data_IF_837250841969
#
_entry.id   IF_837250841969
#
_cell.length_a   1.000
_cell.length_b   1.000
_cell.length_c   1.000
_cell.angle_alpha   90.00
_cell.angle_beta   90.00
_cell.angle_gamma   90.00
#
_symmetry.space_group_name_H-M   'P 1'
#
loop_
_entity.id
_entity.type
_entity.pdbx_description
1 polymer ?
#
# COMPACT_ATOMS: atom_id res chain seq x y z
N UNK A 1 -11.74 5.95 18.55
CA UNK A 1 -10.87 5.07 19.12
C UNK A 1 -11.88 3.91 19.67
N UNK A 2 -11.34 2.82 19.28
CA UNK A 2 -11.93 1.36 19.22
C UNK A 2 -12.47 0.57 18.11
N UNK A 3 -12.17 0.88 17.05
CA UNK A 3 -12.12 0.60 15.76
C UNK A 3 -10.55 0.05 15.49
N UNK A 4 -10.83 -1.05 14.88
CA UNK A 4 -9.51 -2.17 13.98
C UNK A 4 -9.95 -2.34 12.73
N UNK A 5 -8.94 -1.98 12.31
CA UNK A 5 -8.67 -2.63 11.06
C UNK A 5 -7.54 -3.33 10.42
N UNK A 6 -7.24 -4.62 9.91
CA UNK A 6 -7.23 -5.55 9.17
C UNK A 6 -6.85 -5.92 7.89
N UNK A 7 -5.95 -6.35 7.30
CA UNK A 7 -5.37 -6.46 5.91
C UNK A 7 -5.84 -7.91 5.50
N UNK A 8 -6.76 -7.74 4.52
CA UNK A 8 -6.31 -9.48 3.68
C UNK A 8 -6.04 -9.39 2.13
N UNK A 9 -5.66 -8.42 1.60
CA UNK A 9 -5.03 -8.04 0.46
C UNK A 9 -5.31 -7.23 0.47
N UNK A 10 -4.36 -5.86 -0.79
CA UNK A 10 -4.23 -4.90 -1.35
C UNK A 10 -4.45 -4.18 -2.79
N UNK A 11 -4.96 -5.61 -3.58
CA UNK A 11 -4.63 -5.21 -4.93
C UNK A 11 -6.36 -5.87 -5.53
N UNK A 12 -5.52 -7.45 -5.84
CA UNK A 12 -6.78 -8.01 -6.20
C UNK A 12 -7.70 -9.06 -5.14
N UNK A 13 -8.79 -9.07 -5.45
CA UNK A 13 -10.07 -9.82 -4.88
C UNK A 13 -10.69 -10.70 -6.02
N UNK A 14 -10.78 -12.48 -5.31
CA UNK A 14 -11.42 -13.02 -6.30
C UNK A 14 -12.42 -13.63 -5.97
N UNK A 15 -14.02 -13.21 -6.18
CA UNK A 15 -14.97 -13.64 -5.03
C UNK A 15 -15.80 -13.84 -6.02
N UNK A 16 -16.83 -14.78 -5.17
CA UNK A 16 -18.15 -15.79 -5.19
C UNK A 16 -18.80 -15.56 -4.23
N UNK A 17 -20.09 -16.06 -4.87
CA UNK A 17 -21.67 -16.75 -3.79
C UNK A 17 -21.22 -17.57 -3.34
N UNK A 18 -21.42 -17.79 -1.97
CA UNK A 18 -21.01 -19.33 -1.35
C UNK A 18 -23.08 -20.02 -2.04
N UNK A 19 -23.19 -21.26 -0.90
CA UNK A 19 -23.91 -22.00 -0.82
C UNK A 19 -25.29 -21.39 -0.09
N UNK A 20 -25.16 -20.48 0.67
CA UNK A 20 -26.05 -19.63 1.42
C UNK A 20 -26.36 -17.71 1.16
N UNK A 21 -26.15 -17.74 0.13
CA UNK A 21 -26.07 -16.72 -1.00
C UNK A 21 -25.19 -15.35 -0.21
N UNK A 22 -23.60 -15.84 0.63
CA UNK A 22 -23.09 -14.82 1.25
C UNK A 22 -21.76 -14.66 -0.07
N UNK A 23 -21.15 -13.68 0.01
CA UNK A 23 -20.32 -13.19 -1.37
C UNK A 23 -19.21 -13.33 -0.50
N UNK A 24 -18.45 -14.38 -0.91
CA UNK A 24 -16.99 -14.55 -0.26
C UNK A 24 -15.92 -13.80 -0.87
N UNK A 25 -14.87 -13.60 -0.62
CA UNK A 25 -13.95 -13.11 -1.21
C UNK A 25 -11.98 -13.52 -0.94
N UNK A 26 -11.47 -14.37 -1.37
CA UNK A 26 -9.90 -14.22 -1.16
C UNK A 26 -9.41 -13.08 -1.57
N UNK A 27 -7.81 -13.25 -1.47
CA UNK A 27 -6.78 -12.49 -1.71
C UNK A 27 -6.22 -13.77 -2.63
N UNK A 28 -5.84 -13.60 -3.88
CA UNK A 28 -5.15 -15.02 -4.35
C UNK A 28 -3.17 -14.32 -4.30
N UNK A 29 -3.07 -13.27 -3.78
CA UNK A 29 -1.64 -13.12 -3.76
C UNK A 29 -1.25 -13.41 -2.17
N UNK A 30 0.09 -13.29 -2.25
CA UNK A 30 0.96 -13.87 -1.25
C UNK A 30 2.23 -12.52 -0.66
N UNK A 31 1.77 -11.45 -1.16
CA UNK A 31 2.75 -10.09 -0.86
C UNK A 31 1.85 -9.20 -1.69
N UNK A 32 2.62 -7.84 -0.98
CA UNK A 32 2.28 -6.22 -1.55
C UNK A 32 3.21 -5.95 -2.42
N UNK A 33 2.85 -5.90 -3.77
CA UNK A 33 3.90 -4.96 -4.09
C UNK A 33 3.71 -3.57 -4.81
N UNK A 34 3.69 -2.59 -3.05
CA UNK A 34 3.02 -1.47 -3.10
C UNK A 34 4.18 -0.31 -3.63
N UNK A 35 3.40 1.14 -4.40
CA UNK A 35 4.00 2.33 -4.60
C UNK A 35 5.09 2.71 -3.55
N UNK A 36 6.02 2.92 -3.69
CA UNK A 36 6.76 3.30 -2.41
C UNK A 36 6.64 5.02 -2.42
N UNK A 37 6.91 5.94 -3.48
CA UNK A 37 7.02 7.49 -3.24
C UNK A 37 5.42 7.80 -2.33
N UNK A 38 5.68 8.37 -1.52
CA UNK A 38 4.75 8.93 -0.42
C UNK A 38 4.18 8.00 0.57
N UNK A 39 4.76 6.87 0.97
CA UNK A 39 4.90 5.93 1.58
C UNK A 39 5.56 6.47 3.06
N UNK A 40 5.05 6.59 4.12
CA UNK A 40 5.84 7.25 5.50
C UNK A 40 5.11 6.84 6.74
N UNK A 41 5.97 6.84 7.75
CA UNK A 41 5.27 6.58 9.13
C UNK A 41 3.52 7.91 9.27
N UNK A 42 4.02 8.98 9.11
CA UNK A 42 2.71 9.66 8.54
C UNK A 42 1.42 9.32 7.51
N UNK A 43 1.58 8.75 6.63
CA UNK A 43 1.23 8.52 5.41
C UNK A 43 0.38 6.69 5.76
N UNK A 44 1.69 5.68 6.24
CA UNK A 44 1.16 4.38 6.07
C UNK A 44 2.27 3.84 7.22
N UNK A 45 2.01 3.83 8.23
CA UNK A 45 2.87 3.42 9.08
C UNK A 45 2.85 1.91 9.00
N UNK A 46 1.99 0.98 8.82
CA UNK A 46 1.87 -0.29 8.93
C UNK A 46 2.76 -0.82 7.71
N UNK A 47 2.40 -0.43 6.42
CA UNK A 47 3.61 -0.49 5.08
C UNK A 47 5.31 -0.13 5.64
N UNK A 48 5.47 0.96 6.39
CA UNK A 48 6.57 0.84 6.91
C UNK A 48 6.92 -0.22 8.16
N UNK A 49 6.31 -0.42 9.21
CA UNK A 49 6.45 -1.71 9.66
C UNK A 49 6.93 -2.70 8.85
N UNK A 50 6.36 -3.32 8.04
CA UNK A 50 6.19 -4.20 7.19
C UNK A 50 7.36 -4.19 6.18
N UNK A 51 7.88 -3.33 5.34
CA UNK A 51 9.02 -3.83 4.49
C UNK A 51 10.45 -3.60 4.59
N UNK A 52 10.66 -3.55 5.88
CA UNK A 52 12.07 -3.17 6.09
C UNK A 52 13.14 -4.65 6.76
N UNK A 53 12.05 -5.73 6.23
CA UNK A 53 12.38 -7.16 6.38
C UNK A 53 12.21 -7.92 5.29
N UNK A 54 13.11 -8.53 5.01
CA UNK A 54 12.56 -9.84 3.20
C UNK A 54 12.42 -9.23 2.43
N UNK A 55 12.68 -7.28 2.15
CA UNK A 55 11.83 -6.35 0.89
C UNK A 55 12.85 -6.81 0.19
N UNK A 56 11.91 -6.99 -1.20
CA UNK A 56 13.07 -6.22 -2.35
C UNK A 56 12.51 -4.87 -2.77
N UNK A 57 13.57 -3.84 -2.66
CA UNK A 57 13.20 -2.53 -3.49
C UNK A 57 13.60 -2.45 -5.05
N UNK A 58 12.93 -1.74 -5.72
CA UNK A 58 13.02 -1.75 -6.80
C UNK A 58 12.99 -0.60 -7.45
N UNK A 59 14.05 0.46 -8.27
CA UNK A 59 14.04 1.68 -8.48
C UNK A 59 13.45 3.02 -7.22
N UNK A 60 14.23 2.63 -6.20
CA UNK A 60 13.95 3.74 -5.10
C UNK A 60 15.54 4.32 -4.86
N UNK A 61 16.03 5.56 -4.07
CA UNK A 61 17.37 5.72 -3.45
C UNK A 61 17.79 4.53 -2.47
N UNK A 62 19.10 4.86 -2.94
CA UNK A 62 19.83 4.20 -1.51
C UNK A 62 20.54 5.30 -0.45
N UNK A 63 20.49 5.24 0.34
CA UNK A 63 21.11 5.84 1.30
C UNK A 63 22.19 5.50 1.97
N UNK A 64 23.07 6.28 3.00
CA UNK A 64 24.97 6.09 3.07
C UNK A 64 24.92 4.97 3.71
N UNK A 65 24.25 5.14 4.52
CA UNK A 65 24.04 4.32 5.63
C UNK A 65 23.48 2.66 5.39
N UNK A 66 22.38 2.45 4.22
CA UNK A 66 22.49 1.33 4.01
C UNK A 66 21.01 0.80 4.14
N UNK A 67 20.28 2.10 4.25
CA UNK A 67 18.82 2.22 3.93
C UNK A 67 18.30 2.73 2.46
N UNK A 68 17.07 2.91 2.43
CA UNK A 68 16.42 3.47 1.29
C UNK A 68 15.55 4.87 1.74
N UNK A 69 15.82 5.34 0.66
CA UNK A 69 15.33 6.55 0.26
C UNK A 69 13.58 7.13 -0.77
N UNK A 70 12.63 7.46 -0.78
CA UNK A 70 11.90 8.39 -2.00
C UNK A 70 11.39 9.46 -1.38
N UNK A 71 10.51 10.01 -1.93
CA UNK A 71 9.88 11.27 -2.21
C UNK A 71 9.00 11.17 -0.55
N UNK A 72 8.70 11.80 0.14
CA UNK A 72 7.82 11.78 1.40
C UNK A 72 8.39 11.09 3.01
N UNK A 73 9.75 10.87 2.47
CA UNK A 73 10.69 10.66 3.98
C UNK A 73 11.54 11.16 4.02
N UNK A 74 11.51 12.69 3.59
CA UNK A 74 12.52 13.89 3.77
C UNK A 74 12.36 13.86 5.66
N UNK A 75 11.40 14.03 6.18
CA UNK A 75 11.53 14.26 7.55
C UNK A 75 12.18 12.98 8.65
N UNK A 76 12.06 11.76 7.97
CA UNK A 76 12.11 10.50 8.73
C UNK A 76 14.09 10.11 8.26
N UNK A 77 14.60 10.83 7.77
CA UNK A 77 16.03 10.88 7.36
C UNK A 77 17.30 11.90 7.78
N UNK A 78 17.83 11.46 8.57
CA UNK A 78 19.05 12.43 9.32
C UNK A 78 19.67 13.08 8.04
N UNK A 79 19.77 14.71 8.11
CA UNK A 79 19.93 15.56 7.09
C UNK A 79 21.73 15.00 6.84
N UNK A 80 22.50 14.70 7.55
CA UNK A 80 23.72 13.99 6.89
C UNK A 80 24.02 13.00 6.33
N UNK A 81 22.80 11.95 6.01
CA UNK A 81 22.94 10.56 5.33
C UNK A 81 22.97 11.35 3.47
N UNK A 82 23.66 10.80 3.12
CA UNK A 82 23.67 10.83 1.71
C UNK A 82 23.32 10.30 0.77
N UNK A 83 22.59 10.56 -0.05
CA UNK A 83 21.52 9.59 -0.84
C UNK A 83 22.05 9.51 -2.54
N UNK A 84 21.89 8.26 -2.71
CA UNK A 84 21.95 7.69 -4.46
C UNK A 84 21.08 7.75 -5.26
N UNK A 85 20.33 8.07 -5.78
CA UNK A 85 19.63 8.23 -7.34
C UNK A 85 19.24 7.01 -7.58
N UNK A 86 17.68 6.79 -8.05
CA UNK A 86 17.70 5.04 -8.33
C UNK A 86 18.03 5.19 -9.65
N UNK A 87 19.25 6.46 -10.58
CA UNK A 87 19.79 6.13 -11.38
C UNK A 87 21.09 6.08 -11.22
N UNK A 88 21.60 5.69 -10.30
CA UNK A 88 23.03 5.90 -9.05
C UNK A 88 23.62 6.91 -9.16
N UNK A 89 22.85 8.13 -9.45
CA UNK A 89 23.66 9.48 -9.10
C UNK A 89 23.84 9.97 -8.19
N UNK A 90 24.68 11.32 -6.99
CA UNK A 90 24.19 11.87 -6.06
C UNK A 90 23.14 12.67 -5.86
N UNK A 91 22.55 12.67 -4.81
CA UNK A 91 21.07 13.22 -4.98
C UNK A 91 21.06 13.56 -3.73
N UNK A 92 20.54 15.71 -4.19
CA UNK A 92 20.92 15.82 -2.61
C UNK A 92 19.03 16.49 -2.67
N UNK A 93 18.61 16.83 -2.01
CA UNK A 93 16.87 17.98 -1.72
C UNK A 93 17.01 19.25 -2.67
N UNK A 94 18.30 19.33 -3.15
CA UNK A 94 18.49 21.21 -4.01
C UNK A 94 18.04 20.50 -5.75
N UNK A 95 17.83 18.98 -5.70
CA UNK A 95 18.14 17.87 -7.11
C UNK A 95 16.96 18.65 -7.61
N UNK A 96 17.07 18.54 -8.99
CA UNK A 96 15.66 18.90 -9.99
C UNK A 96 14.85 17.56 -10.04
N UNK A 97 15.25 16.58 -9.58
CA UNK A 97 15.03 15.50 -10.08
C UNK A 97 14.66 14.54 -8.85
N UNK A 98 13.33 13.92 -9.08
CA UNK A 98 13.49 12.88 -8.13
C UNK A 98 14.49 11.79 -7.74
N UNK A 99 15.15 11.65 -6.14
CA UNK A 99 15.47 10.42 -5.82
C UNK A 99 14.86 9.02 -5.99
N UNK A 100 14.06 9.14 -6.23
CA UNK A 100 13.50 7.62 -6.39
C UNK A 100 12.68 7.70 -7.90
N UNK A 101 12.64 6.46 -8.38
CA UNK A 101 11.23 6.64 -9.92
C UNK A 101 9.82 6.79 -9.21
N UNK A 102 8.78 7.96 -10.22
CA UNK A 102 7.71 7.70 -9.47
C UNK A 102 6.74 6.56 -9.18
N UNK A 103 6.88 5.55 -9.74
CA UNK A 103 6.32 4.34 -9.89
C UNK A 103 7.06 2.98 -9.47
N UNK A 104 8.17 4.18 -8.65
CA UNK A 104 9.66 2.55 -7.69
C UNK A 104 8.14 1.91 -6.74
N UNK A 105 8.91 0.70 -6.46
CA UNK A 105 7.95 -0.06 -5.86
C UNK A 105 8.86 -1.20 -4.30
N UNK A 106 8.36 -1.50 -3.78
CA UNK A 106 8.70 -2.70 -2.51
C UNK A 106 7.66 -3.73 -2.86
N UNK A 107 8.47 -4.96 -2.83
CA UNK A 107 7.55 -6.15 -2.94
C UNK A 107 8.31 -6.91 -1.61
N UNK A 108 7.05 -7.26 -1.05
CA UNK A 108 7.17 -7.39 0.41
C UNK A 108 6.43 -8.82 0.51
N UNK A 109 6.65 -10.19 1.42
CA UNK A 109 5.76 -10.71 1.85
C UNK A 109 4.49 -9.89 2.83
N UNK A 110 3.44 -10.54 2.77
CA UNK A 110 2.04 -9.89 3.02
C UNK A 110 2.41 -10.76 4.84
N UNK A 111 2.58 -11.89 5.31
CA UNK A 111 2.99 -12.18 6.32
C UNK A 111 3.41 -11.57 7.37
N UNK A 112 4.29 -9.91 6.69
CA UNK A 112 5.12 -9.36 7.71
C UNK A 112 4.08 -8.24 8.25
N UNK A 113 3.08 -8.11 7.62
CA UNK A 113 2.23 -6.90 8.44
C UNK A 113 1.31 -7.22 9.29
N UNK A 114 1.65 -6.14 10.18
CA UNK A 114 1.47 -6.17 11.63
C UNK A 114 0.02 -6.45 11.96
N UNK A 115 -0.82 -6.08 10.72
CA UNK A 115 -2.81 -6.18 10.86
C UNK A 115 -2.45 -6.80 9.98
N UNK A 116 -1.95 -8.03 9.04
CA UNK A 116 -2.78 -8.74 8.60
C UNK A 116 -4.18 -10.10 9.00
N UNK A 117 -5.16 -10.13 8.43
CA UNK A 117 -6.08 -10.65 8.98
C UNK A 117 -6.36 -11.93 9.18
N UNK A 118 -6.61 -12.66 10.27
CA UNK A 118 -5.96 -14.13 10.29
C UNK A 118 -6.79 -15.03 9.42
N UNK A 119 -7.65 -14.48 9.02
CA UNK A 119 -8.63 -14.81 7.81
C UNK A 119 -8.08 -14.85 6.19
N UNK A 120 -6.98 -14.06 6.28
CA UNK A 120 -6.49 -13.82 5.04
C UNK A 120 -6.26 -14.77 3.86
N UNK A 121 -5.19 -15.64 4.22
CA UNK A 121 -5.56 -16.83 3.88
C UNK A 121 -6.65 -18.16 4.15
N UNK A 122 -7.77 -17.66 4.40
CA UNK A 122 -8.49 -19.00 4.37
C UNK A 122 -9.61 -19.22 3.55
N UNK A 123 -9.49 -20.26 3.03
CA UNK A 123 -9.65 -20.79 1.43
C UNK A 123 -10.76 -20.84 1.58
N UNK A 124 -11.94 -20.73 2.77
CA UNK A 124 -13.67 -20.38 2.48
C UNK A 124 -13.80 -19.12 1.92
N UNK A 125 -12.37 -18.00 2.18
CA UNK A 125 -12.35 -16.92 1.57
C UNK A 125 -13.80 -15.83 3.43
N UNK A 126 -13.46 -14.80 3.44
CA UNK A 126 -14.31 -13.32 4.14
C UNK A 126 -15.09 -13.28 3.55
N UNK A 127 -16.20 -13.17 4.36
CA UNK A 127 -17.77 -12.42 4.18
C UNK A 127 -17.58 -10.90 3.58
N UNK A 128 -17.79 -10.60 2.01
CA UNK A 128 -18.00 -9.30 1.83
C UNK A 128 -19.34 -8.64 2.19
N UNK A 129 -19.46 -7.52 2.96
CA UNK A 129 -20.73 -6.32 2.76
C UNK A 129 -20.81 -5.44 2.48
N UNK A 130 -19.78 -4.75 1.93
CA UNK A 130 -19.87 -3.54 0.84
C UNK A 130 -18.63 -3.31 -0.09
N UNK A 131 -19.07 -3.11 -1.27
CA UNK A 131 -17.83 -2.86 -1.73
C UNK A 131 -18.06 -1.25 -2.18
N UNK A 132 -16.64 -0.13 -1.97
CA UNK A 132 -16.52 0.43 -2.59
C UNK A 132 -15.61 0.96 -3.76
N UNK A 133 -16.37 2.00 -4.39
CA UNK A 133 -15.79 2.60 -5.59
C UNK A 133 -15.21 3.82 -5.33
N UNK A 134 -14.55 4.50 -6.28
CA UNK A 134 -13.64 5.93 -5.32
C UNK A 134 -12.49 6.01 -6.57
N UNK A 135 -12.30 7.22 -6.73
CA UNK A 135 -11.07 8.03 -7.79
C UNK A 135 -10.78 9.26 -7.30
N UNK A 136 -9.82 9.81 -7.83
CA UNK A 136 -9.53 11.27 -7.35
C UNK A 136 -10.23 12.23 -8.45
N UNK A 137 -10.93 12.90 -7.95
CA UNK A 137 -12.27 14.03 -8.17
C UNK A 137 -11.88 15.49 -7.47
N UNK A 138 -11.28 16.57 -8.47
CA UNK A 138 -11.11 17.92 -7.45
C UNK A 138 -12.18 18.26 -7.18
N UNK A 139 -12.94 18.51 -7.65
CA UNK A 139 -14.56 19.38 -7.80
C UNK A 139 -15.75 18.35 -7.93
N UNK A 140 -17.13 18.28 -7.31
CA UNK A 140 -17.99 18.34 -7.69
C UNK A 140 -19.00 16.48 -7.17
N UNK A 141 -17.87 15.91 -6.97
CA UNK A 141 -18.10 14.24 -6.04
C UNK A 141 -17.93 14.71 -4.82
N UNK A 142 -19.16 14.22 -4.06
CA UNK A 142 -19.52 14.32 -2.59
C UNK A 142 -17.90 13.35 -2.08
N UNK A 143 -17.77 13.86 -0.88
CA UNK A 143 -17.02 12.65 -0.13
C UNK A 143 -17.20 11.23 -0.12
N UNK A 144 -18.70 10.94 0.60
CA UNK A 144 -19.54 9.59 0.30
C UNK A 144 -20.48 9.74 0.52
N UNK A 145 -21.28 8.65 -0.80
CA UNK A 145 -22.64 8.44 -1.15
C UNK A 145 -23.08 7.45 -1.06
N UNK A 146 -23.90 6.77 -0.52
CA UNK A 146 -24.76 5.12 -1.18
C UNK A 146 -25.71 4.93 -2.35
N UNK A 147 -25.02 3.85 -2.99
CA UNK A 147 -26.42 3.50 -4.26
C UNK A 147 -27.52 3.12 -3.79
N UNK A 148 -28.37 3.50 -4.54
CA UNK A 148 -30.09 3.11 -3.67
C UNK A 148 -30.29 1.71 -4.44
N UNK A 149 -29.97 0.83 -5.16
CA UNK A 149 -30.10 -0.34 -5.27
C UNK A 149 -28.76 -1.01 -5.88
N UNK A 150 -28.86 -2.87 -6.09
CA UNK A 150 -27.73 -2.86 -7.15
C UNK A 150 -27.50 -2.34 -8.47
N UNK A 151 -28.83 -2.22 -9.08
CA UNK A 151 -28.39 -1.76 -10.42
C UNK A 151 -27.95 -0.45 -10.98
N UNK A 152 -27.83 0.71 -9.90
CA UNK A 152 -27.91 2.01 -9.15
C UNK A 152 -25.96 1.84 -9.22
N UNK A 153 -25.41 0.56 -8.54
CA UNK A 153 -24.17 0.63 -8.28
C UNK A 153 -23.16 0.24 -9.30
N UNK A 154 -23.98 -0.63 -10.10
CA UNK A 154 -23.56 -1.18 -11.36
C UNK A 154 -23.06 -0.06 -12.59
#
# INVERSE_FOLDING_TARGET
>A
PGYKIECVGDDIAWMRFDSAGQLRAINPENGFFGVAPGTSNASNPIAMKTVFKNTIFTNVAATSDGGVFWEGLENEIDPNVRITDWRGQVWTRASKTPAAHPNSRFCTPASQCPIIDPQWEAPEGVPISAILFGGRRPSGVPLVYQARDWQHGV
#
